data_IF_844700584314
#
_entry.id   IF_844700584314
#
_cell.length_a   1.000
_cell.length_b   1.000
_cell.length_c   1.000
_cell.angle_alpha   90.00
_cell.angle_beta   90.00
_cell.angle_gamma   90.00
#
_symmetry.space_group_name_H-M   'P 1'
#
loop_
_entity.id
_entity.type
_entity.pdbx_description
1 polymer ?
#
# COMPACT_ATOMS: atom_id res chain seq x y z
N UNK A 1 -5.89 -11.71 -15.07
CA UNK A 1 -7.01 -11.04 -14.83
C UNK A 1 -8.45 -11.35 -14.34
N UNK A 2 -8.40 -12.45 -13.98
CA UNK A 2 -9.51 -13.27 -12.61
C UNK A 2 -9.42 -12.60 -11.24
N UNK A 3 -8.16 -12.54 -10.82
CA UNK A 3 -8.02 -11.31 -9.55
C UNK A 3 -8.65 -10.30 -9.04
N UNK A 4 -8.26 -9.58 -10.24
CA UNK A 4 -8.79 -7.95 -10.48
C UNK A 4 -10.37 -8.21 -10.35
N UNK A 5 -11.09 -9.04 -10.41
CA UNK A 5 -12.34 -9.02 -10.28
C UNK A 5 -12.74 -9.03 -9.28
N UNK A 6 -12.05 -10.38 -9.01
CA UNK A 6 -12.27 -11.05 -7.39
C UNK A 6 -12.15 -9.93 -6.53
N UNK A 7 -11.17 -9.33 -6.67
CA UNK A 7 -10.63 -8.31 -5.95
C UNK A 7 -11.60 -6.91 -5.90
N UNK A 8 -12.58 -6.55 -6.61
CA UNK A 8 -13.38 -5.75 -7.28
C UNK A 8 -15.14 -6.38 -6.41
N UNK A 9 -15.20 -7.65 -6.50
CA UNK A 9 -16.35 -8.36 -5.35
C UNK A 9 -16.40 -7.51 -4.03
N UNK A 10 -15.13 -7.59 -3.46
CA UNK A 10 -14.90 -7.26 -2.06
C UNK A 10 -15.37 -5.67 -1.79
N UNK A 11 -16.81 -5.05 -1.04
CA UNK A 11 -17.35 -3.89 -0.93
C UNK A 11 -16.56 -3.71 0.16
N UNK A 12 -16.36 -1.79 0.23
CA UNK A 12 -15.67 -1.70 1.77
C UNK A 12 -17.05 -1.88 2.38
N UNK A 13 -16.64 -1.91 3.95
CA UNK A 13 -16.83 -2.49 5.14
C UNK A 13 -17.77 -0.94 5.87
N UNK A 14 -19.43 -1.26 5.70
CA UNK A 14 -19.96 0.05 5.61
C UNK A 14 -20.81 -0.45 6.94
N UNK A 15 -21.26 0.69 7.32
CA UNK A 15 -22.47 0.34 8.96
C UNK A 15 -23.34 -0.51 8.83
N UNK A 16 -23.73 -0.66 7.85
CA UNK A 16 -24.32 -1.84 7.18
C UNK A 16 -24.12 -3.34 7.36
N UNK A 17 -22.96 -3.20 6.94
CA UNK A 17 -21.88 -4.39 6.50
C UNK A 17 -21.22 -4.70 8.15
N UNK A 18 -21.45 -4.16 8.65
CA UNK A 18 -20.82 -3.99 10.23
C UNK A 18 -21.58 -4.87 10.84
N UNK A 19 -23.26 -4.99 10.29
CA UNK A 19 -24.21 -5.58 10.76
C UNK A 19 -24.06 -6.84 10.44
N UNK A 20 -23.38 -7.40 9.61
CA UNK A 20 -22.94 -8.67 8.93
C UNK A 20 -21.99 -8.90 9.07
N UNK A 21 -20.83 -8.59 10.02
CA UNK A 21 -19.16 -8.68 10.31
C UNK A 21 -18.75 -9.75 9.46
N UNK A 22 -19.48 -11.22 10.09
CA UNK A 22 -19.19 -12.31 9.99
C UNK A 22 -18.88 -12.81 8.78
N UNK A 23 -20.48 -12.19 8.06
CA UNK A 23 -20.33 -12.64 6.51
C UNK A 23 -19.19 -11.86 5.30
N UNK A 24 -18.93 -10.72 6.00
CA UNK A 24 -18.23 -9.76 5.21
C UNK A 24 -16.96 -10.62 5.33
N UNK A 25 -16.45 -10.67 6.68
CA UNK A 25 -14.94 -11.38 7.11
C UNK A 25 -15.07 -12.64 6.48
N UNK A 26 -16.01 -13.28 5.91
CA UNK A 26 -16.38 -15.09 5.33
C UNK A 26 -15.77 -14.69 3.81
N UNK A 27 -16.44 -13.40 3.22
CA UNK A 27 -16.64 -13.18 2.06
C UNK A 27 -14.82 -12.71 1.80
N UNK A 28 -14.66 -11.97 2.80
CA UNK A 28 -13.23 -11.85 2.57
C UNK A 28 -12.14 -13.15 2.55
N UNK A 29 -11.93 -13.26 3.61
CA UNK A 29 -11.11 -14.65 3.62
C UNK A 29 -11.15 -15.67 2.29
N UNK A 30 -12.42 -16.06 2.25
CA UNK A 30 -12.84 -16.95 0.73
C UNK A 30 -11.83 -16.27 -0.51
N UNK A 31 -12.10 -14.85 -0.77
CA UNK A 31 -11.16 -14.20 -1.69
C UNK A 31 -10.07 -14.57 -1.37
N UNK A 32 -9.54 -14.43 -0.43
CA UNK A 32 -7.88 -14.63 -0.19
C UNK A 32 -7.53 -16.08 -0.25
N UNK A 33 -8.07 -17.16 0.24
CA UNK A 33 -7.85 -18.29 -0.16
C UNK A 33 -7.76 -18.94 -1.80
N UNK A 34 -8.75 -18.37 -2.21
CA UNK A 34 -9.17 -18.54 -3.53
C UNK A 34 -8.19 -17.82 -4.92
N UNK A 35 -7.57 -17.00 -4.20
CA UNK A 35 -6.39 -15.92 -4.83
C UNK A 35 -4.83 -16.76 -4.34
N UNK A 36 -5.27 -17.08 -3.46
CA UNK A 36 -3.43 -18.01 -2.77
C UNK A 36 -2.99 -17.10 -2.06
N UNK A 37 -3.58 -15.93 -1.28
CA UNK A 37 -3.19 -14.84 -0.54
C UNK A 37 -3.00 -15.10 0.60
N UNK A 38 -1.10 -14.02 0.63
CA UNK A 38 -0.37 -14.73 1.54
C UNK A 38 -1.16 -14.32 3.11
N UNK A 39 -1.44 -14.76 4.17
CA UNK A 39 -1.64 -14.40 5.26
C UNK A 39 -1.24 -13.66 6.13
N UNK A 40 0.07 -13.24 6.27
CA UNK A 40 0.96 -12.03 6.60
C UNK A 40 0.08 -10.48 5.50
N UNK A 41 -0.09 -11.21 4.76
CA UNK A 41 -0.51 -9.43 3.39
C UNK A 41 -2.45 -9.43 3.64
N UNK A 42 -2.98 -10.41 4.70
CA UNK A 42 -4.41 -10.18 4.42
C UNK A 42 -4.69 -9.12 5.18
N UNK A 43 -4.58 -9.08 6.36
CA UNK A 43 -5.18 -8.05 7.50
C UNK A 43 -4.61 -6.71 6.53
N UNK A 44 -3.71 -6.38 6.68
CA UNK A 44 -3.08 -5.15 5.58
C UNK A 44 -4.27 -5.16 4.29
N UNK A 45 -4.86 -5.84 3.49
CA UNK A 45 -5.21 -5.77 1.93
C UNK A 45 -6.54 -5.49 3.10
N UNK A 46 -7.37 -6.23 3.94
CA UNK A 46 -8.51 -5.89 4.10
C UNK A 46 -8.40 -4.60 4.56
N UNK A 47 -7.68 -4.01 5.25
CA UNK A 47 -7.94 -2.42 6.11
C UNK A 47 -8.26 -1.25 4.40
N UNK A 48 -7.59 -1.76 3.11
CA UNK A 48 -7.27 -0.96 2.34
C UNK A 48 -9.58 -0.74 1.99
N UNK A 49 -10.24 -1.71 2.69
CA UNK A 49 -11.40 -1.53 2.38
C UNK A 49 -12.69 -0.93 3.61
N UNK A 50 -11.71 -0.46 4.42
CA UNK A 50 -12.14 0.47 5.49
C UNK A 50 -12.48 2.11 5.00
N UNK A 51 -13.78 2.77 5.74
CA UNK A 51 -13.72 3.97 5.63
C UNK A 51 -12.74 4.95 7.09
N UNK A 52 -12.71 5.57 7.40
CA UNK A 52 -11.91 6.68 7.88
C UNK A 52 -12.28 6.36 9.47
N UNK A 53 -13.23 6.02 9.68
CA UNK A 53 -13.65 5.43 10.98
C UNK A 53 -12.61 4.32 11.78
N UNK A 54 -12.95 3.36 10.46
CA UNK A 54 -12.49 1.73 10.99
C UNK A 54 -10.87 2.01 10.82
N UNK A 55 -10.39 3.02 9.55
CA UNK A 55 -9.34 3.34 9.87
C UNK A 55 -8.71 3.71 11.01
N UNK A 56 -8.89 4.66 11.33
CA UNK A 56 -8.64 5.45 13.09
C UNK A 56 -8.75 4.43 13.95
N UNK A 57 -9.38 3.55 13.96
CA UNK A 57 -9.84 2.55 15.04
C UNK A 57 -8.65 1.32 14.65
N UNK A 58 -8.15 0.75 13.80
CA UNK A 58 -6.98 -0.16 13.34
C UNK A 58 -5.73 0.58 13.58
N UNK A 59 -5.52 2.09 13.18
CA UNK A 59 -4.32 2.63 14.09
C UNK A 59 -4.33 2.30 15.44
N UNK A 60 -5.00 2.38 15.90
CA UNK A 60 -4.99 2.95 17.20
C UNK A 60 -4.68 0.67 17.76
N UNK A 61 -5.25 0.36 17.72
CA UNK A 61 -5.76 -1.28 17.81
C UNK A 61 -4.28 -2.36 17.01
N UNK A 62 -4.15 -1.90 15.99
CA UNK A 62 -2.87 -2.74 14.77
C UNK A 62 -1.84 -3.37 15.55
N UNK A 63 -1.64 -2.70 17.15
CA UNK A 63 -0.38 -2.60 17.79
C UNK A 63 -0.81 -4.15 18.33
N UNK A 64 -2.45 -4.52 18.89
CA UNK A 64 -2.87 -5.70 19.62
C UNK A 64 -3.00 -6.86 18.20
N UNK A 65 -3.20 -6.54 17.17
CA UNK A 65 -3.61 -7.17 16.10
C UNK A 65 -2.30 -7.98 15.89
N UNK A 66 -1.06 -7.48 15.44
CA UNK A 66 0.44 -7.68 15.28
C UNK A 66 0.45 -8.70 13.73
N UNK A 67 -0.65 -8.20 12.64
CA UNK A 67 -1.00 -8.45 11.44
C UNK A 67 -1.44 -9.73 11.69
N UNK A 68 -1.98 -10.75 12.68
CA UNK A 68 -2.45 -11.49 12.92
C UNK A 68 -3.60 -11.72 12.60
N UNK A 69 -3.95 -12.30 11.16
CA UNK A 69 -5.83 -12.39 10.44
C UNK A 69 -6.64 -13.18 12.30
N UNK A 70 -6.33 -13.73 12.64
CA UNK A 70 -7.37 -13.99 13.97
C UNK A 70 -8.10 -12.99 14.74
N UNK A 71 -6.16 -13.06 15.13
CA UNK A 71 -6.21 -11.07 16.27
C UNK A 71 -7.56 -9.84 15.31
N UNK A 72 -7.15 -10.17 13.52
CA UNK A 72 -7.88 -9.01 13.16
C UNK A 72 -9.02 -9.33 12.86
N UNK A 73 -9.75 -10.40 13.29
CA UNK A 73 -11.01 -11.02 12.89
C UNK A 73 -11.82 -10.80 14.69
N UNK A 74 -10.82 -11.01 15.53
CA UNK A 74 -11.90 -11.21 16.89
C UNK A 74 -11.77 -9.52 17.03
N UNK A 75 -10.51 -8.85 17.09
CA UNK A 75 -10.94 -7.10 17.65
C UNK A 75 -11.90 -6.30 16.87
N UNK A 76 -11.94 -7.09 15.20
CA UNK A 76 -12.78 -6.25 14.08
C UNK A 76 -14.55 -6.29 15.09
N UNK A 77 -14.68 -7.98 15.25
CA UNK A 77 -15.64 -8.36 15.78
C UNK A 77 -16.36 -7.55 17.22
N UNK A 78 -15.57 -7.52 17.50
CA UNK A 78 -15.57 -7.12 19.33
C UNK A 78 -16.02 -5.26 18.93
N UNK A 79 -15.07 -4.43 18.43
CA UNK A 79 -15.78 -3.49 17.92
C UNK A 79 -16.62 -3.05 17.34
N UNK A 80 -17.43 -4.24 16.11
CA UNK A 80 -18.65 -4.07 15.95
C UNK A 80 -19.65 -4.38 16.58
N UNK A 81 -19.48 -4.82 17.54
CA UNK A 81 -20.39 -5.10 18.64
C UNK A 81 -20.62 -4.72 19.59
N UNK A 82 -19.07 -3.46 20.17
CA UNK A 82 -19.53 -2.58 21.08
C UNK A 82 -19.87 -1.11 20.57
N UNK A 83 -19.71 -1.10 19.14
CA UNK A 83 -20.78 0.36 18.66
C UNK A 83 -22.15 -0.41 18.63
N UNK A 84 -22.69 -1.68 18.69
CA UNK A 84 -23.72 -1.83 18.45
C UNK A 84 -24.98 -1.53 20.17
N UNK A 85 -23.87 -1.78 20.79
CA UNK A 85 -24.34 -1.57 22.10
C UNK A 85 -24.72 -0.49 22.94
N UNK A 86 -23.90 0.26 22.16
CA UNK A 86 -23.60 1.50 22.72
C UNK A 86 -23.68 2.56 21.42
N UNK A 87 -24.70 2.98 20.69
CA UNK A 87 -24.60 3.88 19.94
C UNK A 87 -24.77 5.72 20.48
N UNK A 88 -24.38 5.77 21.95
CA UNK A 88 -24.62 7.47 22.56
C UNK A 88 -23.59 7.80 22.76
N UNK A 89 -22.07 7.34 21.93
CA UNK A 89 -20.79 8.00 22.21
C UNK A 89 -20.31 8.74 20.71
N UNK A 90 -20.80 9.19 19.98
CA UNK A 90 -20.14 9.54 18.41
C UNK A 90 -20.87 11.00 18.41
N UNK A 91 -20.83 11.94 19.51
CA UNK A 91 -21.38 13.17 19.10
C UNK A 91 -20.33 14.18 19.39
N UNK A 92 -19.21 14.47 18.54
CA UNK A 92 -18.48 15.42 18.23
C UNK A 92 -18.42 15.79 16.72
N UNK A 93 -19.31 16.43 16.13
CA UNK A 93 -19.48 17.64 15.13
C UNK A 93 -17.97 18.06 14.69
N UNK A 94 -17.13 17.57 13.92
CA UNK A 94 -17.00 18.45 12.82
C UNK A 94 -17.21 17.94 11.35
N UNK A 95 -18.54 18.22 11.01
CA UNK A 95 -18.56 20.06 10.34
C UNK A 95 -16.96 20.49 9.61
N UNK A 96 -16.55 19.97 8.72
CA UNK A 96 -15.56 20.38 7.39
C UNK A 96 -16.79 20.07 6.40
N UNK A 97 -17.73 20.09 5.93
CA UNK A 97 -17.77 20.26 4.29
C UNK A 97 -16.60 21.00 3.08
N UNK A 98 -15.78 19.54 2.93
CA UNK A 98 -15.17 20.00 1.98
C UNK A 98 -14.09 19.28 1.66
N UNK A 99 -14.60 18.14 0.96
CA UNK A 99 -13.59 16.99 -0.03
C UNK A 99 -12.84 15.84 0.64
N UNK A 100 -13.91 15.16 1.29
CA UNK A 100 -12.65 13.54 0.98
C UNK A 100 -12.70 12.84 0.05
N UNK A 101 -11.44 13.35 -0.83
CA UNK A 101 -10.60 13.05 -1.50
C UNK A 101 -10.21 11.33 -0.80
N UNK A 102 -10.42 10.44 -0.99
CA UNK A 102 -9.84 8.69 -0.56
C UNK A 102 -9.05 9.17 -0.61
N UNK A 103 -7.84 8.46 -0.22
CA UNK A 103 -6.44 8.10 -0.02
C UNK A 103 -5.81 7.96 -1.54
N UNK A 104 -7.01 6.94 -2.27
CA UNK A 104 -6.59 5.96 -3.35
C UNK A 104 -6.65 7.65 -4.24
N UNK A 105 -8.12 8.40 -4.10
CA UNK A 105 -7.96 9.38 -5.16
C UNK A 105 -6.92 10.38 -4.97
N UNK A 106 -6.51 10.25 -4.13
CA UNK A 106 -5.15 11.33 -3.79
C UNK A 106 -4.12 10.83 -4.65
N UNK A 107 -3.92 9.44 -4.27
CA UNK A 107 -2.98 8.76 -4.80
C UNK A 107 -2.93 9.36 -6.73
N UNK A 108 -3.92 8.47 -7.01
CA UNK A 108 -4.37 8.59 -8.61
C UNK A 108 -4.34 10.52 -9.12
N UNK A 109 -4.58 11.19 -8.77
CA UNK A 109 -4.61 12.72 -8.35
C UNK A 109 -3.26 13.37 -8.55
N UNK A 110 -2.71 12.73 -7.54
CA UNK A 110 -1.56 13.86 -7.27
C UNK A 110 -0.25 13.60 -7.91
N UNK A 111 -0.09 11.85 -7.94
CA UNK A 111 0.92 10.77 -8.43
C UNK A 111 0.77 10.48 -9.86
N UNK A 112 2.24 10.50 -10.73
CA UNK A 112 2.40 9.73 -11.61
C UNK A 112 2.52 8.07 -11.21
N UNK A 113 1.78 7.26 -12.18
CA UNK A 113 2.01 6.28 -11.30
C UNK A 113 3.45 5.10 -12.89
N UNK A 114 4.56 3.91 -11.93
CA UNK A 114 4.89 3.82 -12.80
C UNK A 114 4.85 2.27 -13.21
N UNK A 115 5.08 1.68 -14.52
CA UNK A 115 4.91 0.76 -14.91
C UNK A 115 5.82 -0.11 -15.34
N UNK A 116 7.17 0.24 -14.77
CA UNK A 116 8.66 -0.51 -15.36
C UNK A 116 9.23 0.03 -16.12
N UNK A 117 8.81 1.25 -17.06
CA UNK A 117 9.37 1.84 -18.14
C UNK A 117 9.92 3.41 -17.96
N UNK A 118 10.88 3.56 -18.31
CA UNK A 118 11.22 4.90 -17.99
C UNK A 118 12.27 4.95 -16.86
N UNK A 119 12.96 6.54 -16.28
CA UNK A 119 13.93 6.81 -15.87
C UNK A 119 13.22 6.46 -13.98
N UNK A 120 13.45 5.22 -13.34
CA UNK A 120 13.39 5.02 -12.60
C UNK A 120 13.59 5.57 -11.16
N UNK A 121 14.95 6.40 -11.78
CA UNK A 121 15.54 7.68 -10.90
C UNK A 121 14.41 8.63 -10.69
N UNK A 122 14.58 9.33 -11.58
CA UNK A 122 13.63 10.66 -11.66
C UNK A 122 12.26 10.09 -11.21
N UNK A 123 11.60 9.54 -12.00
CA UNK A 123 10.19 8.69 -10.83
C UNK A 123 10.01 8.78 -9.61
N UNK A 124 10.77 8.19 -8.90
CA UNK A 124 11.57 7.61 -7.30
C UNK A 124 11.37 9.09 -6.95
N UNK A 125 12.06 10.39 -7.66
CA UNK A 125 12.50 11.56 -7.18
C UNK A 125 11.21 12.42 -6.73
N UNK A 126 10.74 12.51 -8.07
CA UNK A 126 9.33 13.32 -8.14
C UNK A 126 8.12 12.51 -7.31
N UNK A 127 7.97 11.48 -6.93
CA UNK A 127 7.32 10.85 -6.29
C UNK A 127 7.59 11.01 -4.76
N UNK A 128 9.25 11.48 -4.32
CA UNK A 128 8.91 11.64 -2.92
C UNK A 128 8.98 13.00 -2.71
N UNK A 129 9.48 13.97 -3.60
CA UNK A 129 8.78 15.65 -4.10
C UNK A 129 7.33 15.55 -3.82
N UNK A 130 6.35 14.78 -4.42
CA UNK A 130 4.94 14.57 -4.36
C UNK A 130 4.53 14.36 -2.64
N UNK A 131 5.09 13.51 -2.30
CA UNK A 131 5.15 13.15 -0.77
C UNK A 131 4.80 14.39 0.01
N UNK A 132 5.88 14.85 0.03
CA UNK A 132 6.71 15.95 1.03
C UNK A 132 5.31 17.39 0.63
N UNK A 133 5.17 17.69 -0.56
CA UNK A 133 4.16 18.26 -1.08
C UNK A 133 2.70 18.21 -0.66
N UNK A 134 2.13 16.97 -0.32
CA UNK A 134 1.06 16.75 0.20
C UNK A 134 0.96 16.04 1.73
N UNK A 135 2.48 16.14 2.27
CA UNK A 135 2.52 16.68 3.68
C UNK A 135 2.23 14.74 3.89
N UNK A 136 2.87 13.94 3.13
CA UNK A 136 2.41 12.38 3.33
C UNK A 136 3.59 11.78 4.69
N UNK A 137 3.11 11.15 5.78
CA UNK A 137 4.18 10.81 6.87
C UNK A 137 4.34 9.42 6.53
N UNK A 138 5.73 8.96 6.86
CA UNK A 138 6.05 7.67 6.34
C UNK A 138 5.61 6.40 6.35
N UNK A 139 4.54 6.25 6.98
CA UNK A 139 3.76 5.06 6.58
C UNK A 139 2.85 5.18 6.15
N UNK A 140 2.02 6.28 5.49
CA UNK A 140 1.60 6.42 4.32
C UNK A 140 2.33 6.64 3.04
N UNK A 141 3.22 7.04 3.01
CA UNK A 141 3.80 6.92 1.86
C UNK A 141 4.47 4.97 1.54
N UNK A 142 4.63 4.00 2.66
CA UNK A 142 4.42 2.77 2.44
C UNK A 142 3.44 2.23 2.25
N UNK A 143 2.38 2.85 2.60
CA UNK A 143 1.14 2.50 2.15
C UNK A 143 0.83 3.06 0.49
N UNK A 144 1.35 4.05 0.19
CA UNK A 144 1.29 4.53 -0.84
C UNK A 144 1.86 3.26 -2.19
N UNK A 145 2.58 2.76 -1.94
CA UNK A 145 3.58 1.95 -2.80
C UNK A 145 3.03 1.44 -3.81
N UNK A 146 1.50 0.28 -3.35
CA UNK A 146 0.88 -0.31 -4.41
C UNK A 146 -0.03 0.20 -5.12
N UNK A 147 -0.62 1.54 -4.89
CA UNK A 147 -1.50 2.55 -6.04
C UNK A 147 -0.46 3.09 -6.90
N UNK A 148 0.73 3.39 -6.50
CA UNK A 148 1.95 4.21 -7.45
C UNK A 148 2.19 2.86 -8.48
N UNK A 149 2.41 2.09 -8.52
CA UNK A 149 3.00 0.94 -9.63
C UNK A 149 2.10 0.82 -9.69
N UNK A 150 2.06 0.12 -11.40
CA UNK A 150 1.07 -0.62 -12.72
C UNK A 150 1.98 -1.87 -13.00
N UNK A 151 1.35 -2.73 -13.83
CA UNK A 151 2.26 -3.68 -14.67
C UNK A 151 3.24 -4.51 -14.10
N UNK A 152 4.80 -4.37 -14.62
CA UNK A 152 5.86 -4.70 -14.71
C UNK A 152 6.49 -4.80 -13.02
N UNK A 153 6.44 -3.16 -13.00
CA UNK A 153 6.50 -3.01 -11.39
C UNK A 153 5.64 -2.97 -10.44
N UNK A 154 4.50 -3.13 -10.23
CA UNK A 154 3.39 -3.60 -9.71
C UNK A 154 3.89 -5.48 -9.51
N UNK A 155 4.19 -5.90 -10.29
CA UNK A 155 3.94 -7.64 -10.36
C UNK A 155 5.47 -7.79 -9.82
N UNK A 156 6.31 -7.23 -9.36
CA UNK A 156 7.81 -7.01 -9.01
C UNK A 156 7.49 -6.80 -7.75
N UNK A 157 6.70 -6.05 -6.70
CA UNK A 157 6.64 -4.76 -5.78
C UNK A 157 5.98 -6.03 -5.13
N UNK A 158 4.78 -6.76 -5.59
CA UNK A 158 4.18 -7.86 -5.04
C UNK A 158 5.13 -9.70 -4.99
N UNK A 159 6.13 -9.38 -6.11
CA UNK A 159 7.07 -10.29 -5.80
C UNK A 159 8.13 -10.16 -4.55
N UNK A 160 8.24 -9.13 -3.90
CA UNK A 160 9.34 -8.62 -3.01
C UNK A 160 8.60 -7.89 -2.05
N UNK A 161 7.29 -7.66 -1.46
CA UNK A 161 6.41 -7.22 -0.62
C UNK A 161 6.81 -7.33 0.83
N UNK A 162 7.24 -8.82 1.15
CA UNK A 162 7.91 -8.99 2.26
C UNK A 162 9.04 -8.41 2.51
N UNK A 163 9.81 -8.13 2.12
CA UNK A 163 11.16 -7.11 1.67
C UNK A 163 10.99 -6.03 1.98
N UNK A 164 9.45 -5.23 1.45
CA UNK A 164 9.49 -3.78 1.55
C UNK A 164 8.39 -3.43 3.04
N UNK A 165 9.60 -3.08 4.18
CA UNK A 165 8.67 -3.25 5.09
C UNK A 165 8.90 -1.28 5.57
N UNK A 166 9.25 -0.70 4.48
CA UNK A 166 9.49 0.50 4.85
C UNK A 166 9.78 1.27 3.26
N UNK A 167 9.47 2.66 3.18
CA UNK A 167 9.87 3.38 1.96
C UNK A 167 11.16 3.51 1.56
N UNK A 168 11.71 3.75 2.52
CA UNK A 168 13.42 3.78 2.10
C UNK A 168 13.79 2.24 2.04
N UNK A 169 13.23 1.30 1.87
CA UNK A 169 13.83 0.15 1.58
C UNK A 169 13.47 -0.22 0.39
N UNK A 170 11.93 -0.17 0.26
CA UNK A 170 11.37 0.05 -1.07
C UNK A 170 11.92 0.74 -2.08
N UNK A 171 12.44 2.23 -1.88
CA UNK A 171 13.22 2.98 -2.72
C UNK A 171 14.36 2.11 -2.96
N UNK A 172 15.00 1.55 -2.49
CA UNK A 172 16.71 0.76 -2.53
C UNK A 172 16.01 -0.57 -3.44
N UNK A 173 15.25 -1.32 -3.35
CA UNK A 173 15.07 -2.77 -4.05
C UNK A 173 14.57 -2.23 -5.15
N UNK A 174 13.99 -1.12 -5.57
CA UNK A 174 13.20 -0.85 -6.61
C UNK A 174 14.63 0.10 -7.70
N UNK A 175 15.34 1.13 -7.45
CA UNK A 175 15.74 1.19 -8.18
C UNK A 175 17.63 0.14 -8.25
N UNK A 176 17.38 -0.66 -7.07
CA UNK A 176 18.29 -1.74 -7.80
C UNK A 176 17.74 -2.79 -9.14
N UNK A 177 15.90 -3.00 -9.10
CA UNK A 177 15.37 -3.51 -10.28
C UNK A 177 15.48 -2.69 -11.54
N UNK A 178 15.15 -1.30 -11.34
CA UNK A 178 14.26 -0.99 -12.23
C UNK A 178 15.72 0.43 -13.02
N UNK A 179 16.74 0.04 -11.92
CA UNK A 179 17.54 1.13 -13.14
C UNK A 179 18.86 0.45 -13.34
N UNK A 180 18.85 -1.29 -12.99
CA UNK A 180 19.99 -2.24 -13.29
C UNK A 180 19.32 -3.19 -14.91
N UNK A 181 18.57 -2.60 -15.42
CA UNK A 181 18.27 -3.53 -16.71
C UNK A 181 19.17 -2.62 -17.82
N UNK A 182 20.41 -3.63 -18.52
CA UNK A 182 20.61 -3.10 -19.37
C UNK A 182 20.31 -3.47 -20.39
N UNK A 183 20.72 -2.46 -21.06
CA UNK A 183 20.04 -2.08 -23.07
C UNK A 183 20.32 -3.88 -23.42
N UNK A 184 19.53 -5.17 -23.71
CA UNK A 184 20.13 -5.89 -24.90
C UNK A 184 20.15 -5.43 -25.96
N UNK A 185 21.13 -5.11 -26.66
CA UNK A 185 20.92 -4.98 -28.08
C UNK A 185 22.15 -3.93 -28.19
N UNK A 186 23.28 -3.69 -28.88
CA UNK A 186 23.94 -4.88 -29.87
C UNK A 186 25.20 -5.08 -30.13
N UNK A 187 25.46 -6.09 -31.03
CA UNK A 187 26.68 -7.27 -31.51
C UNK A 187 28.07 -5.43 -32.38
N UNK A 188 28.91 -5.70 -31.44
CA UNK A 188 30.47 -6.19 -31.79
C UNK A 188 31.34 -4.81 -31.76
N UNK A 189 32.79 -4.85 -31.29
CA UNK A 189 33.10 -5.44 -30.66
C UNK A 189 34.65 -4.41 -30.22
N UNK A 190 35.46 -5.22 -29.24
CA UNK A 190 36.58 -4.64 -28.66
C UNK A 190 36.75 -3.24 -28.29
N UNK A 191 37.31 -3.28 -27.05
CA UNK A 191 38.22 -2.05 -26.74
C UNK A 191 38.68 -1.89 -24.61
N UNK A 192 39.32 -1.70 -24.63
CA UNK A 192 40.00 -2.19 -23.13
C UNK A 192 39.74 -0.66 -22.64
N UNK A 193 39.63 -1.09 -20.79
CA UNK A 193 39.75 -0.18 -19.40
C UNK A 193 38.04 0.92 -19.74
N UNK A 194 37.72 0.90 -18.64
CA UNK A 194 38.03 1.09 -17.09
C UNK A 194 37.29 0.73 -15.86
N UNK A 195 36.99 0.02 -15.16
CA UNK A 195 36.34 -0.17 -14.22
C UNK A 195 36.16 0.43 -13.02
N UNK A 196 35.51 1.89 -13.43
CA UNK A 196 34.72 2.93 -12.06
C UNK A 196 33.46 2.36 -11.51
N UNK A 197 33.54 1.26 -10.54
CA UNK A 197 32.69 1.27 -9.63
C UNK A 197 32.17 2.66 -8.73
N UNK A 198 30.94 2.95 -9.41
CA UNK A 198 30.28 4.07 -9.38
C UNK A 198 29.20 3.69 -8.03
N UNK A 199 29.52 3.68 -7.09
CA UNK A 199 28.65 3.63 -5.61
C UNK A 199 28.12 5.28 -5.43
N UNK A 200 26.95 4.91 -6.06
CA UNK A 200 25.78 6.52 -6.22
C UNK A 200 25.44 6.58 -4.69
N UNK A 201 25.66 7.29 -3.86
CA UNK A 201 25.34 7.69 -2.45
C UNK A 201 23.92 8.12 -2.63
N UNK A 202 23.05 7.54 -1.84
CA UNK A 202 22.35 8.59 -1.93
C UNK A 202 22.43 9.60 -0.58
N UNK A 203 21.92 10.92 -0.97
CA UNK A 203 22.64 11.97 0.06
C UNK A 203 21.99 11.55 1.25
N UNK A 204 22.38 11.81 2.72
CA UNK A 204 21.86 11.55 4.28
C UNK A 204 21.07 12.83 4.78
N UNK A 205 20.82 13.65 3.50
CA UNK A 205 19.90 14.54 3.80
C UNK A 205 18.52 14.48 3.63
N UNK A 206 18.61 13.42 3.05
CA UNK A 206 17.25 12.72 2.79
C UNK A 206 16.39 12.27 3.38
N UNK A 207 16.70 12.00 5.29
CA UNK A 207 16.16 10.87 5.83
C UNK A 207 15.53 11.51 7.35
N UNK A 208 16.49 13.26 7.40
CA UNK A 208 15.47 13.85 8.40
C UNK A 208 14.59 14.05 8.25
#
# INVERSE_FOLDING_TARGET
>A
MQEKIALQSIHKLTTEEMIQIDQWLSVLYKTFEDLEYPPLHRVLQATTYFNDELQMWYETTKHEINNDWSSFCERLKQYAFDRQMNPSTVNHSLSSNNDILSFEYLIDTKFIKYSGVGDAKDWLLQTMNQFRQCGLRRFEQLQAIPFLLVDTAYLWYVENIDLVVSFELFSKLFLQKFTCTPLKSQDIPRGDTDKTLSVVMVPDYFWK
#
